data_IF_407678243693
#
_entry.id   IF_407678243693
#
_cell.length_a   1.000
_cell.length_b   1.000
_cell.length_c   1.000
_cell.angle_alpha   90.00
_cell.angle_beta   90.00
_cell.angle_gamma   90.00
#
_symmetry.space_group_name_H-M   'P 1'
#
loop_
_entity.id
_entity.type
_entity.pdbx_description
1 polymer ?
#
# COMPACT_ATOMS: atom_id res chain seq x y z
N UNK A 1 -2.23 15.00 -7.30
CA UNK A 1 -2.53 14.27 -5.77
C UNK A 1 -1.43 14.75 -5.19
N UNK A 2 -1.94 15.05 -3.20
CA UNK A 2 -0.46 15.63 -3.19
C UNK A 2 0.39 15.03 -2.19
N UNK A 3 1.52 14.67 -2.78
CA UNK A 3 2.79 13.77 -2.83
C UNK A 3 3.22 13.63 -1.20
N UNK A 4 3.18 14.78 -0.36
CA UNK A 4 3.46 15.42 0.97
C UNK A 4 1.98 14.25 1.75
N UNK A 5 0.99 14.63 1.54
CA UNK A 5 0.00 13.94 2.21
C UNK A 5 -0.07 12.88 2.05
N UNK A 6 0.13 11.96 0.99
CA UNK A 6 -0.05 10.61 0.30
C UNK A 6 1.17 10.13 1.61
N UNK A 7 2.46 10.56 1.32
CA UNK A 7 3.47 10.07 2.26
C UNK A 7 3.07 9.42 3.69
N UNK A 8 2.26 10.81 4.10
CA UNK A 8 1.66 10.60 5.51
C UNK A 8 1.13 9.80 5.94
N UNK A 9 -0.32 9.52 4.50
CA UNK A 9 -1.72 8.75 4.92
C UNK A 9 -0.60 7.58 5.10
N UNK A 10 0.22 7.18 3.89
CA UNK A 10 1.00 5.72 3.53
C UNK A 10 1.76 5.46 4.64
N UNK A 11 2.01 6.18 6.06
CA UNK A 11 2.97 5.92 7.09
C UNK A 11 1.97 5.68 8.16
N UNK A 12 0.65 5.79 8.04
CA UNK A 12 -0.30 5.49 8.94
C UNK A 12 -1.18 3.61 9.02
N UNK A 13 -0.34 3.07 7.06
CA UNK A 13 -1.07 2.23 7.15
C UNK A 13 -0.31 1.12 7.15
N UNK A 14 -0.95 -0.02 6.36
CA UNK A 14 -0.09 -1.45 6.78
C UNK A 14 -0.26 -2.08 5.18
N UNK A 15 1.25 -2.79 5.25
CA UNK A 15 1.19 -3.32 3.74
C UNK A 15 -0.09 -4.89 3.68
N UNK A 16 -0.26 -5.34 2.68
CA UNK A 16 -0.88 -6.29 2.49
C UNK A 16 -0.32 -6.76 1.14
N UNK A 17 -0.08 -8.37 1.10
CA UNK A 17 -0.02 -9.19 -0.18
C UNK A 17 -0.13 -10.25 0.42
N UNK A 18 -1.62 -10.76 -0.50
CA UNK A 18 -2.21 -12.25 -0.76
C UNK A 18 -2.15 -13.17 -2.01
N UNK A 19 -1.44 -13.80 -1.75
CA UNK A 19 -1.80 -15.02 -2.57
C UNK A 19 -2.47 -16.35 -2.14
N UNK A 20 -2.95 -17.29 -2.33
CA UNK A 20 -3.47 -18.73 -1.87
C UNK A 20 -1.87 -19.04 -0.98
N UNK A 21 -2.47 -19.34 -0.23
CA UNK A 21 -2.01 -20.36 0.71
C UNK A 21 -0.42 -19.09 1.54
N UNK A 22 -0.26 -17.49 1.32
CA UNK A 22 0.57 -17.29 1.73
C UNK A 22 -0.80 -15.64 1.81
N UNK A 23 -0.17 -15.02 3.19
CA UNK A 23 -0.22 -13.96 3.41
C UNK A 23 1.11 -13.01 4.41
N UNK A 24 1.09 -11.74 3.63
CA UNK A 24 2.39 -11.15 4.06
C UNK A 24 2.06 -9.80 4.58
N UNK A 25 1.88 -9.08 5.44
CA UNK A 25 1.21 -8.07 6.23
C UNK A 25 2.61 -7.24 7.00
N UNK A 26 2.53 -5.91 7.48
CA UNK A 26 3.56 -5.82 8.40
C UNK A 26 3.16 -3.80 8.18
N UNK A 27 3.28 -3.27 8.95
CA UNK A 27 2.84 -1.43 9.06
C UNK A 27 4.03 -0.92 8.68
N UNK A 28 3.49 -0.04 7.95
CA UNK A 28 4.72 0.96 7.26
C UNK A 28 5.36 1.07 8.54
N UNK A 29 6.30 1.59 8.58
CA UNK A 29 7.51 2.35 9.32
C UNK A 29 8.84 3.53 8.21
N UNK A 30 8.07 3.74 7.07
CA UNK A 30 8.90 4.79 6.68
C UNK A 30 8.85 4.83 5.30
N UNK A 31 8.30 5.79 4.65
CA UNK A 31 7.61 6.12 3.07
C UNK A 31 9.09 7.29 2.78
N UNK A 32 9.58 6.62 1.53
CA UNK A 32 10.92 7.52 0.82
C UNK A 32 10.40 8.03 -0.48
N UNK A 33 11.26 9.14 -0.59
CA UNK A 33 11.02 9.54 -2.65
C UNK A 33 12.39 8.20 -2.99
N UNK A 34 12.16 7.69 -3.73
CA UNK A 34 12.71 6.60 -4.81
C UNK A 34 13.20 7.71 -6.44
N UNK A 35 12.10 7.96 -6.67
CA UNK A 35 12.37 8.93 -8.17
C UNK A 35 11.01 9.81 -7.96
N UNK A 36 11.14 10.75 -8.99
CA UNK A 36 10.17 11.81 -9.11
C UNK A 36 8.56 10.75 -9.90
N UNK A 37 8.12 10.11 -9.88
CA UNK A 37 7.06 9.25 -9.90
C UNK A 37 6.80 7.92 -9.17
N UNK A 38 7.93 7.83 -8.33
CA UNK A 38 7.73 6.46 -7.28
C UNK A 38 8.22 6.78 -6.28
N UNK A 39 7.54 6.08 -4.97
CA UNK A 39 7.47 6.20 -3.69
C UNK A 39 8.22 4.37 -3.04
N UNK A 40 9.31 4.64 -2.26
CA UNK A 40 9.39 3.64 -1.32
C UNK A 40 9.04 3.05 -0.29
N UNK A 41 8.20 2.06 -0.17
CA UNK A 41 6.96 2.19 1.45
C UNK A 41 8.35 0.81 2.14
N UNK A 42 8.70 1.02 3.16
CA UNK A 42 9.29 0.30 4.17
C UNK A 42 8.41 -0.34 5.20
N UNK A 43 8.60 -1.91 5.49
CA UNK A 43 7.87 -2.34 6.63
C UNK A 43 8.04 -3.14 7.30
N UNK A 44 8.26 -3.92 7.92
CA UNK A 44 8.67 -4.70 9.04
C UNK A 44 8.34 -6.70 8.19
N UNK A 45 9.60 -6.84 7.60
CA UNK A 45 9.65 -7.69 6.32
C UNK A 45 9.88 -7.46 4.69
N UNK A 46 10.01 -6.65 4.69
CA UNK A 46 10.48 -6.02 3.35
C UNK A 46 9.96 -4.23 2.99
N UNK A 47 9.90 -4.14 1.30
CA UNK A 47 9.90 -2.95 1.13
C UNK A 47 9.00 -3.18 0.06
N UNK A 48 8.05 -2.11 -0.66
CA UNK A 48 7.57 -1.91 -1.73
C UNK A 48 7.55 -0.64 -2.62
N UNK A 49 7.75 -1.00 -3.76
CA UNK A 49 7.81 0.42 -4.57
C UNK A 49 6.37 0.80 -5.32
N UNK A 50 6.16 2.21 -5.26
CA UNK A 50 4.70 3.06 -5.29
C UNK A 50 4.43 3.58 -6.64
N UNK A 51 4.27 3.08 -7.55
CA UNK A 51 4.36 4.09 -8.59
C UNK A 51 2.91 4.97 -8.80
N UNK A 52 3.45 6.46 -8.58
CA UNK A 52 2.63 7.00 -8.45
C UNK A 52 1.40 7.60 -9.63
N UNK A 53 1.59 7.17 -10.77
CA UNK A 53 0.48 6.92 -11.66
C UNK A 53 -0.59 5.70 -11.37
N UNK A 54 0.76 4.70 -11.05
CA UNK A 54 -1.06 3.34 -10.97
C UNK A 54 -1.69 3.27 -9.38
N UNK A 55 -1.14 3.98 -8.33
CA UNK A 55 -1.93 3.87 -6.65
C UNK A 55 -3.03 3.99 -7.23
N UNK A 56 -4.44 3.44 -6.98
CA UNK A 56 -5.51 3.55 -6.52
C UNK A 56 -6.33 3.54 -5.55
N UNK A 57 -7.28 4.82 -4.84
CA UNK A 57 -8.02 4.59 -3.74
C UNK A 57 -9.20 3.20 -4.03
N UNK A 58 -9.08 2.31 -3.72
CA UNK A 58 -10.09 1.19 -3.56
C UNK A 58 -10.96 1.00 -2.21
N UNK A 59 -12.67 0.61 -2.41
CA UNK A 59 -13.05 0.42 -1.63
C UNK A 59 -12.78 -0.44 -0.58
N UNK A 60 -12.14 -1.71 -1.03
CA UNK A 60 -11.94 -2.98 -0.25
C UNK A 60 -10.84 -3.77 -1.42
N UNK A 61 -10.10 -4.70 -0.80
CA UNK A 61 -9.12 -5.68 -1.44
C UNK A 61 -10.28 -6.97 -1.55
N UNK A 62 -10.23 -7.46 -2.60
CA UNK A 62 -11.00 -8.61 -3.29
C UNK A 62 -10.95 -10.10 -2.24
N UNK A 63 -9.43 -9.99 -1.66
CA UNK A 63 -8.98 -10.99 -0.76
C UNK A 63 -8.90 -10.81 0.79
N UNK A 64 -8.80 -9.52 0.94
CA UNK A 64 -8.85 -9.63 2.24
C UNK A 64 -10.15 -9.27 3.16
N UNK A 65 -10.13 -10.29 3.93
CA UNK A 65 -11.42 -9.62 4.88
C UNK A 65 -11.52 -8.99 6.26
N UNK A 66 -10.78 -7.55 6.06
CA UNK A 66 -10.68 -6.49 6.64
C UNK A 66 -11.47 -5.22 6.47
N UNK A 67 -12.16 -4.10 7.55
CA UNK A 67 -12.85 -3.17 7.04
C UNK A 67 -11.58 -2.45 7.25
N UNK A 68 -11.61 -1.21 6.08
CA UNK A 68 -10.27 -0.18 6.24
C UNK A 68 -11.21 0.60 6.06
N UNK A 69 -10.85 1.71 6.85
CA UNK A 69 -11.09 3.13 6.84
C UNK A 69 -10.70 3.80 5.37
N UNK A 70 -9.61 3.01 4.67
CA UNK A 70 -9.07 3.54 3.47
C UNK A 70 -7.79 3.10 3.14
N UNK A 71 -8.27 2.19 2.01
CA UNK A 71 -7.20 1.39 1.67
C UNK A 71 -6.94 1.65 -0.07
N UNK A 72 -5.08 1.28 -0.56
CA UNK A 72 -4.45 1.71 -2.27
C UNK A 72 -4.34 0.89 -3.04
N UNK A 73 -4.85 0.21 -3.77
CA UNK A 73 -4.35 -0.74 -4.09
C UNK A 73 -2.89 -0.65 -4.98
N UNK A 74 -1.46 -1.42 -4.81
CA UNK A 74 -0.56 -0.93 -5.54
C UNK A 74 -0.73 -1.74 -6.24
N UNK A 75 0.46 -1.40 -7.88
CA UNK A 75 0.43 -1.96 -8.99
C UNK A 75 1.92 -1.33 -9.63
N UNK A 76 2.46 -2.92 -10.22
CA UNK A 76 4.06 -2.49 -10.48
C UNK A 76 3.98 -1.80 -11.89
N UNK A 77 4.38 -1.74 -12.91
CA UNK A 77 4.84 -1.28 -14.59
C UNK A 77 4.11 -1.77 -15.53
N UNK A 78 3.47 -3.45 -15.29
CA UNK A 78 2.83 -4.03 -15.93
C UNK A 78 1.40 -4.20 -15.61
N UNK A 79 0.63 -2.82 -14.86
CA UNK A 79 -0.32 -2.90 -14.02
C UNK A 79 -0.81 -4.32 -13.55
N UNK A 80 0.24 -5.08 -12.86
CA UNK A 80 -0.23 -6.30 -11.85
C UNK A 80 -0.29 -5.64 -10.27
N UNK A 81 -1.24 -6.69 -9.75
CA UNK A 81 -1.56 -6.05 -8.43
C UNK A 81 -0.51 -6.76 -7.19
N UNK A 82 0.49 -5.97 -6.92
CA UNK A 82 1.59 -6.62 -6.25
C UNK A 82 1.19 -6.14 -4.48
N UNK A 83 -0.11 -5.68 -4.34
CA UNK A 83 -0.33 -5.83 -2.92
C UNK A 83 -0.98 -4.27 -2.81
N UNK A 84 -1.54 -4.13 -1.14
CA UNK A 84 -2.20 -3.31 -0.99
C UNK A 84 -1.52 -1.91 0.05
N UNK A 85 -1.93 -0.88 0.57
CA UNK A 85 -1.71 -0.04 1.96
C UNK A 85 -3.06 -0.30 2.09
N UNK A 86 -3.22 -0.32 3.48
CA UNK A 86 -4.55 0.11 3.53
C UNK A 86 -4.14 0.46 5.66
N UNK A 87 -5.34 1.50 5.94
CA UNK A 87 -5.54 1.44 7.74
C UNK A 87 -7.08 0.58 7.71
N UNK A 88 -6.88 0.14 8.95
CA UNK A 88 -8.18 -1.11 9.08
C UNK A 88 -8.27 -0.12 9.72
N UNK A 89 -10.20 0.20 10.21
CA UNK A 89 -11.26 0.56 10.83
C UNK A 89 -11.01 -0.12 12.12
N UNK A 90 -10.62 0.68 13.46
CA UNK A 90 -11.46 0.89 14.60
C UNK A 90 -12.82 -0.26 14.90
N UNK A 91 -12.68 -1.11 15.44
CA UNK A 91 -13.88 -1.52 16.01
C UNK A 91 -14.84 -0.60 16.60
#
# INVERSE_FOLDING_TARGET
MDIKKLKEQLKEGTFYYYKFGLLVKGKINMVLEFSENSLNANFEGGTVDIYLDKIKKVRRPDNIVVKFEWCYILKNEYNDCIGYIGKVAEK
#
